data_IF_042214423823
#
_entry.id   IF_042214423823
#
_cell.length_a   1.000
_cell.length_b   1.000
_cell.length_c   1.000
_cell.angle_alpha   90.00
_cell.angle_beta   90.00
_cell.angle_gamma   90.00
#
_symmetry.space_group_name_H-M   'P 1'
#
loop_
_entity.id
_entity.type
_entity.pdbx_description
1 polymer ?
#
# COMPACT_ATOMS: atom_id res chain seq x y z
N UNK A 1 7.77 -10.05 17.74
CA UNK A 1 8.37 -10.13 16.68
C UNK A 1 8.67 -8.86 15.88
N UNK A 2 8.88 -7.70 15.45
CA UNK A 2 8.43 -6.89 13.67
C UNK A 2 9.67 -7.74 13.07
N UNK A 3 9.28 -8.38 11.75
CA UNK A 3 9.98 -7.95 10.43
C UNK A 3 10.15 -7.34 9.51
N UNK A 4 10.44 -6.24 9.29
CA UNK A 4 10.17 -4.82 8.52
C UNK A 4 10.94 -5.10 7.33
N UNK A 5 10.93 -5.87 6.13
CA UNK A 5 11.46 -6.31 5.13
C UNK A 5 11.90 -4.70 4.20
N UNK A 6 11.21 -4.07 4.44
CA UNK A 6 12.02 -2.34 4.18
C UNK A 6 13.30 -1.87 4.95
N UNK A 7 14.00 -2.43 6.27
CA UNK A 7 14.68 -2.07 7.02
C UNK A 7 15.95 -2.20 6.23
N UNK A 8 17.14 -1.41 6.32
CA UNK A 8 17.91 -1.57 5.81
C UNK A 8 19.06 -2.89 6.30
N UNK A 9 18.66 -3.52 7.24
CA UNK A 9 19.14 -4.61 7.68
C UNK A 9 18.83 -5.91 7.27
N UNK A 10 17.61 -5.79 6.37
CA UNK A 10 16.98 -7.14 5.82
C UNK A 10 17.08 -7.10 4.43
N UNK A 11 16.72 -5.76 3.64
CA UNK A 11 17.24 -5.48 2.47
C UNK A 11 18.33 -4.46 1.93
N UNK A 12 19.66 -5.47 1.55
CA UNK A 12 20.55 -4.42 1.38
C UNK A 12 20.03 -3.24 0.40
N UNK A 13 19.37 -3.64 -0.62
CA UNK A 13 19.59 -2.79 -1.24
C UNK A 13 18.85 -1.46 -1.20
N UNK A 14 18.23 -1.28 0.46
CA UNK A 14 17.83 -0.14 0.66
C UNK A 14 18.92 0.78 1.29
N UNK A 15 19.94 0.41 1.90
CA UNK A 15 21.15 1.10 2.23
C UNK A 15 21.84 2.17 1.28
N UNK A 16 21.97 1.24 -0.18
CA UNK A 16 22.20 2.35 -1.13
C UNK A 16 21.51 3.24 -1.92
N UNK A 17 19.90 2.84 -1.82
CA UNK A 17 19.00 3.62 -2.66
C UNK A 17 19.48 4.69 -2.10
N UNK A 18 18.92 6.12 -3.42
CA UNK A 18 18.13 7.21 -3.26
C UNK A 18 16.90 6.98 -2.70
N UNK A 19 16.62 8.19 -1.86
CA UNK A 19 14.80 8.54 -1.29
C UNK A 19 13.78 8.07 -3.16
N UNK A 20 14.31 8.85 -3.89
CA UNK A 20 13.76 9.33 -5.46
C UNK A 20 13.28 7.96 -5.37
N UNK A 21 14.32 6.77 -5.67
CA UNK A 21 13.91 5.13 -6.20
C UNK A 21 13.58 4.47 -5.22
N UNK A 22 12.59 4.67 -3.89
CA UNK A 22 11.80 4.02 -3.23
C UNK A 22 10.56 3.96 -3.61
N UNK A 23 9.90 2.86 -3.52
CA UNK A 23 8.51 2.49 -4.19
C UNK A 23 7.23 2.62 -2.88
N UNK A 24 6.10 2.52 -3.62
CA UNK A 24 5.22 2.40 -2.89
C UNK A 24 4.94 1.31 -1.37
N UNK A 25 5.75 0.21 -1.70
CA UNK A 25 5.64 -0.41 -0.83
C UNK A 25 6.39 -0.03 0.20
N UNK A 26 7.71 0.13 -0.05
CA UNK A 26 8.43 0.85 1.21
C UNK A 26 7.75 1.59 2.07
N UNK A 27 7.24 2.46 1.42
CA UNK A 27 6.61 3.67 2.16
C UNK A 27 5.37 3.09 3.05
N UNK A 28 4.56 2.28 2.20
CA UNK A 28 3.65 1.52 3.17
C UNK A 28 4.07 0.60 4.26
N UNK A 29 5.26 -0.30 3.70
CA UNK A 29 5.94 -0.82 4.88
C UNK A 29 5.95 0.23 5.99
N UNK A 30 6.80 1.52 5.64
CA UNK A 30 7.05 2.10 6.87
C UNK A 30 5.70 2.81 7.85
N UNK A 31 4.79 2.79 6.88
CA UNK A 31 3.43 3.44 7.76
C UNK A 31 2.65 2.36 8.66
N UNK A 32 2.85 0.92 8.15
CA UNK A 32 2.64 -0.30 9.09
C UNK A 32 3.69 -0.52 10.07
N UNK A 33 4.73 -0.05 10.40
CA UNK A 33 5.39 -0.39 11.37
C UNK A 33 5.17 0.67 12.26
N UNK A 34 5.04 2.38 11.78
CA UNK A 34 4.36 3.13 12.70
C UNK A 34 3.09 3.53 13.28
N UNK A 35 2.16 3.30 12.48
CA UNK A 35 1.37 3.58 12.73
C UNK A 35 0.00 2.82 12.55
N UNK A 36 0.11 1.58 12.02
CA UNK A 36 -0.59 0.38 12.36
C UNK A 36 -0.19 -0.51 13.29
N UNK A 37 1.06 -1.19 13.53
CA UNK A 37 0.82 -1.79 14.47
C UNK A 37 1.15 -1.55 15.85
N UNK A 38 1.65 -0.26 16.31
CA UNK A 38 1.64 0.43 17.75
C UNK A 38 0.30 0.57 18.43
N UNK A 39 -0.79 0.27 17.46
CA UNK A 39 -2.56 0.36 17.82
C UNK A 39 -3.38 -1.12 17.29
N UNK A 40 -2.75 -2.08 17.06
CA UNK A 40 -3.11 -3.22 17.55
C UNK A 40 -2.74 -4.19 18.27
N UNK A 41 -3.59 -4.97 19.36
CA UNK A 41 -3.03 -5.81 20.36
C UNK A 41 -3.17 -6.92 19.76
N UNK A 42 -1.76 -7.80 19.79
CA UNK A 42 -2.10 -8.84 19.24
C UNK A 42 -0.49 -9.28 19.83
N UNK A 43 -0.83 -10.68 19.88
CA UNK A 43 0.93 -11.72 20.18
C UNK A 43 1.24 -12.19 19.37
N UNK A 44 0.51 -12.12 17.78
CA UNK A 44 1.35 -12.54 16.77
C UNK A 44 2.66 -11.67 16.17
N UNK A 45 3.12 -12.86 15.31
CA UNK A 45 4.38 -11.53 15.16
C UNK A 45 4.26 -11.16 13.75
N UNK A 46 4.82 -9.98 13.43
CA UNK A 46 4.48 -8.85 12.38
C UNK A 46 5.23 -9.27 10.88
N UNK A 47 5.12 -9.23 9.80
CA UNK A 47 5.73 -9.06 8.90
C UNK A 47 5.26 -8.41 7.89
N UNK A 48 5.68 -7.55 7.00
CA UNK A 48 5.24 -5.84 6.70
C UNK A 48 5.77 -6.46 5.61
N UNK A 49 5.17 -6.02 4.37
CA UNK A 49 5.55 -6.42 2.91
C UNK A 49 6.44 -7.28 2.51
N UNK A 50 5.63 -8.52 2.57
CA UNK A 50 6.68 -10.04 2.18
C UNK A 50 7.60 -9.43 0.38
N UNK A 51 8.64 -9.85 1.06
CA UNK A 51 9.66 -10.48 -0.49
C UNK A 51 10.17 -12.01 -0.52
N UNK A 52 9.69 -12.12 -1.36
CA UNK A 52 9.89 -14.01 -1.83
C UNK A 52 11.42 -14.01 -1.97
N UNK A 53 12.02 -13.26 -1.74
CA UNK A 53 13.40 -14.07 -1.53
C UNK A 53 14.33 -14.07 -0.17
N UNK A 54 12.89 -13.58 0.90
CA UNK A 54 13.26 -13.39 2.28
C UNK A 54 13.00 -15.04 3.06
N UNK A 55 13.76 -15.49 3.81
CA UNK A 55 13.92 -16.63 4.76
C UNK A 55 13.52 -16.72 5.67
N UNK A 56 12.99 -15.70 6.81
CA UNK A 56 12.48 -15.69 7.98
C UNK A 56 10.94 -15.63 7.43
N UNK A 57 10.47 -16.75 8.48
CA UNK A 57 9.37 -17.41 8.34
C UNK A 57 8.65 -17.62 9.61
N UNK A 58 8.63 -16.68 10.25
CA UNK A 58 7.79 -16.37 11.94
C UNK A 58 6.78 -17.59 12.35
N UNK A 59 6.40 -17.92 12.76
CA UNK A 59 4.77 -19.14 13.08
C UNK A 59 3.99 -18.14 14.29
N UNK A 60 2.91 -18.13 13.47
CA UNK A 60 2.03 -17.44 14.28
C UNK A 60 2.24 -16.07 13.78
N UNK A 61 2.37 -15.71 12.84
CA UNK A 61 2.09 -14.44 12.53
C UNK A 61 1.39 -13.68 11.71
N UNK A 62 1.26 -12.43 11.22
CA UNK A 62 0.38 -11.57 10.72
C UNK A 62 1.26 -10.71 9.37
N UNK A 63 0.40 -11.60 7.94
CA UNK A 63 1.73 -10.79 6.85
C UNK A 63 1.24 -9.98 5.71
N UNK A 64 1.84 -9.31 5.72
CA UNK A 64 0.87 -8.15 4.71
C UNK A 64 1.53 -8.50 3.78
N UNK A 65 0.57 -8.84 2.15
CA UNK A 65 1.03 -8.73 1.16
C UNK A 65 0.20 -7.99 0.20
N UNK A 66 1.70 -7.01 -0.67
CA UNK A 66 0.98 -5.96 -1.37
C UNK A 66 1.08 -6.04 -2.54
N UNK A 67 1.44 -7.26 -3.27
CA UNK A 67 1.84 -7.40 -4.88
C UNK A 67 0.54 -8.30 -5.04
N UNK A 68 0.26 -7.93 -6.03
CA UNK A 68 -1.02 -8.41 -6.80
C UNK A 68 -0.02 -9.55 -8.07
N UNK A 69 0.20 -10.73 -7.89
CA UNK A 69 0.55 -11.27 -9.00
C UNK A 69 -0.60 -12.84 -8.84
N UNK A 70 0.54 -14.09 -10.30
CA UNK A 70 -0.48 -15.14 -10.22
C UNK A 70 -0.43 -15.91 -8.83
N UNK A 71 -0.48 -16.99 -8.12
CA UNK A 71 -0.92 -17.98 -7.61
C UNK A 71 0.55 -17.91 -7.32
N UNK A 72 1.51 -19.13 -8.19
CA UNK A 72 2.68 -19.57 -7.93
C UNK A 72 3.38 -18.80 -7.61
N UNK A 73 3.10 -17.63 -7.70
CA UNK A 73 4.08 -16.39 -6.90
C UNK A 73 4.45 -16.39 -5.49
N UNK A 74 2.88 -17.15 -4.88
CA UNK A 74 2.59 -17.15 -3.44
C UNK A 74 3.01 -18.40 -2.69
N UNK A 75 3.44 -19.28 -3.29
CA UNK A 75 3.84 -20.81 -2.63
C UNK A 75 5.39 -20.64 -1.56
N UNK A 76 5.74 -19.42 -1.67
CA UNK A 76 6.61 -19.44 -0.35
C UNK A 76 5.83 -18.70 1.01
N UNK A 77 4.14 -18.91 0.65
CA UNK A 77 3.77 -19.00 1.78
C UNK A 77 3.78 -19.72 2.28
N UNK A 78 3.94 -20.90 1.69
CA UNK A 78 3.64 -22.20 2.69
C UNK A 78 4.18 -22.73 4.03
N UNK A 79 5.63 -21.29 3.50
CA UNK A 79 6.37 -21.75 4.73
C UNK A 79 6.03 -20.94 6.31
N UNK A 80 5.10 -20.30 6.29
CA UNK A 80 4.34 -19.74 7.64
C UNK A 80 3.68 -20.72 7.75
N UNK A 81 3.61 -20.96 9.14
CA UNK A 81 2.97 -21.63 9.88
C UNK A 81 1.33 -20.93 10.88
N UNK A 82 -0.02 -21.06 10.93
CA UNK A 82 -0.39 -20.33 11.84
C UNK A 82 -0.76 -18.80 11.07
N UNK A 83 -0.55 -18.45 9.78
CA UNK A 83 -0.45 -17.28 9.69
C UNK A 83 -2.04 -16.51 9.11
N UNK A 84 -2.10 -15.37 9.20
CA UNK A 84 -3.31 -14.31 8.82
C UNK A 84 -2.19 -13.42 7.88
N UNK A 85 -2.46 -13.77 6.54
CA UNK A 85 -2.30 -12.82 5.07
C UNK A 85 -3.38 -11.80 5.24
N UNK A 86 -2.50 -10.20 5.19
CA UNK A 86 -3.04 -9.09 5.38
C UNK A 86 -2.79 -8.55 4.13
N UNK A 87 -3.89 -8.51 2.97
CA UNK A 87 -4.28 -8.23 1.79
C UNK A 87 -4.68 -6.80 1.15
N UNK A 88 -3.81 -6.02 0.77
CA UNK A 88 -4.67 -4.54 0.38
C UNK A 88 -5.40 -4.72 -0.88
N UNK A 89 -5.63 -5.74 -1.41
CA UNK A 89 -6.54 -6.08 -2.70
C UNK A 89 -7.22 -7.17 -2.80
N UNK A 90 -8.74 -7.02 -2.90
CA UNK A 90 -9.56 -8.44 -2.81
C UNK A 90 -9.00 -9.34 -3.61
N UNK A 91 -8.85 -9.36 -4.82
CA UNK A 91 -8.44 -10.36 -5.56
C UNK A 91 -7.02 -11.04 -5.04
N UNK A 92 -6.33 -9.79 -3.93
CA UNK A 92 -4.72 -10.68 -3.72
C UNK A 92 -5.43 -11.77 -2.67
N UNK A 93 -5.96 -11.39 -1.70
CA UNK A 93 -6.88 -11.98 -0.55
C UNK A 93 -7.54 -13.38 -1.19
N UNK A 94 -7.82 -13.74 -2.39
CA UNK A 94 -8.60 -14.91 -2.85
C UNK A 94 -7.64 -15.30 -3.70
N UNK A 95 -6.92 -14.78 -4.41
CA UNK A 95 -5.60 -16.01 -4.46
C UNK A 95 -4.66 -16.34 -2.98
N UNK A 96 -4.43 -15.78 -2.57
CA UNK A 96 -3.29 -16.33 -1.41
C UNK A 96 -4.28 -16.94 -0.16
N UNK A 97 -5.52 -17.13 -0.32
CA UNK A 97 -6.13 -18.35 0.53
C UNK A 97 -6.12 -19.20 1.00
N UNK A 98 -5.52 -19.83 -0.34
CA UNK A 98 -5.40 -21.57 -0.22
C UNK A 98 -3.62 -21.35 0.92
N UNK A 99 -3.40 -20.66 1.16
CA UNK A 99 -1.67 -20.61 1.98
C UNK A 99 -2.25 -20.02 3.56
N UNK A 100 -3.03 -19.77 3.64
CA UNK A 100 -3.61 -19.39 5.45
C UNK A 100 -5.03 -18.07 5.03
N UNK A 101 -5.35 -17.85 6.24
CA UNK A 101 -6.48 -16.97 6.44
C UNK A 101 -5.86 -15.73 5.97
N UNK A 102 -6.63 -15.38 5.03
CA UNK A 102 -6.77 -14.12 4.05
C UNK A 102 -7.60 -13.53 4.60
N UNK A 103 -7.15 -11.90 4.70
CA UNK A 103 -8.80 -10.77 5.20
C UNK A 103 -8.04 -9.73 3.96
N UNK A 104 -8.95 -8.68 3.74
CA UNK A 104 -8.88 -7.36 2.96
C UNK A 104 -9.21 -6.61 3.66
N UNK A 105 -7.73 -6.31 3.82
CA UNK A 105 -7.50 -4.37 4.91
C UNK A 105 -6.81 -3.24 3.42
N UNK A 106 -7.68 -2.96 3.20
CA UNK A 106 -7.31 -1.18 2.39
C UNK A 106 -6.36 -0.99 2.58
N UNK A 107 -5.66 -0.36 1.06
CA UNK A 107 -4.92 0.40 1.35
C UNK A 107 -4.89 1.59 2.01
N UNK A 108 -3.75 2.08 2.87
CA UNK A 108 -4.34 2.88 4.31
C UNK A 108 -3.18 4.47 3.81
N UNK A 109 -3.23 5.40 4.15
CA UNK A 109 -1.90 6.64 4.57
C UNK A 109 -2.58 7.74 5.51
N UNK A 110 -0.92 8.60 6.17
CA UNK A 110 -1.36 9.33 7.12
C UNK A 110 -2.09 10.16 6.39
N UNK A 111 -3.07 10.85 6.75
CA UNK A 111 -4.30 11.30 5.58
C UNK A 111 -3.81 13.16 6.17
N UNK A 112 -3.39 13.18 7.47
CA UNK A 112 -3.41 14.38 8.47
C UNK A 112 -2.06 14.59 7.42
N UNK A 113 -0.89 13.96 7.47
CA UNK A 113 0.61 14.22 6.95
C UNK A 113 0.53 14.47 5.14
N UNK A 114 -0.75 13.73 4.36
CA UNK A 114 -0.71 14.26 3.17
C UNK A 114 -1.46 15.67 2.96
N UNK A 115 -2.78 16.15 3.83
CA UNK A 115 -3.55 16.98 3.96
C UNK A 115 -2.40 18.26 3.77
N UNK A 116 -1.27 18.35 4.56
CA UNK A 116 -0.15 19.82 5.10
C UNK A 116 0.23 20.07 3.66
N UNK A 117 -0.10 19.24 2.64
CA UNK A 117 -0.06 19.73 1.03
C UNK A 117 -0.28 20.32 -0.08
N UNK A 118 -1.92 20.44 0.92
CA UNK A 118 -3.59 20.51 0.02
C UNK A 118 -3.17 22.52 -0.02
N UNK A 119 -3.52 22.91 -1.52
CA UNK A 119 -3.41 23.48 -2.19
C UNK A 119 -5.03 24.28 -2.20
N UNK A 120 -4.96 25.55 -1.99
CA UNK A 120 -6.35 26.42 -1.96
C UNK A 120 -7.14 25.97 -3.81
N UNK A 121 -6.26 26.38 -4.67
CA UNK A 121 -6.41 26.81 -5.80
C UNK A 121 -5.34 25.47 -6.93
N UNK A 122 -5.86 25.23 -7.53
CA UNK A 122 -5.27 24.18 -8.64
C UNK A 122 -4.93 24.89 -9.82
N UNK A 123 -3.52 25.13 -10.40
CA UNK A 123 -3.59 25.79 -11.50
C UNK A 123 -2.61 25.01 -12.58
N UNK A 124 -2.81 23.58 -12.68
CA UNK A 124 -2.71 23.04 -13.88
C UNK A 124 -3.69 21.82 -13.68
N UNK A 125 -3.92 21.53 -15.38
CA UNK A 125 -5.49 20.51 -15.65
C UNK A 125 -4.65 19.15 -15.30
N UNK A 126 -3.87 18.27 -15.73
CA UNK A 126 -3.65 17.14 -15.55
C UNK A 126 -2.30 16.64 -15.30
N UNK A 127 -1.98 15.39 -14.47
CA UNK A 127 -0.73 14.46 -15.11
C UNK A 127 -0.88 13.06 -14.62
N UNK A 128 -0.12 12.26 -14.77
CA UNK A 128 0.26 11.18 -14.64
C UNK A 128 0.67 11.12 -13.17
N UNK A 129 1.19 10.30 -12.54
CA UNK A 129 1.96 10.45 -10.99
C UNK A 129 1.69 8.92 -10.67
N UNK A 130 3.51 8.14 -10.79
CA UNK A 130 3.43 6.46 -10.48
C UNK A 130 4.49 6.60 -10.70
N UNK A 131 4.70 5.15 -10.93
CA UNK A 131 6.06 4.74 -11.83
C UNK A 131 6.29 4.82 -13.09
N UNK A 132 7.58 4.86 -13.63
CA UNK A 132 7.65 5.49 -15.21
C UNK A 132 7.54 4.05 -15.85
N UNK A 133 8.04 2.76 -15.25
CA UNK A 133 7.59 1.24 -15.69
C UNK A 133 6.30 1.11 -15.91
N UNK A 134 5.21 1.58 -15.14
CA UNK A 134 3.84 1.56 -15.51
C UNK A 134 3.10 2.04 -16.65
N UNK A 135 3.71 3.16 -16.96
CA UNK A 135 3.61 4.06 -18.40
C UNK A 135 2.95 3.09 -19.52
N UNK A 136 4.08 1.96 -19.80
CA UNK A 136 3.96 1.26 -20.86
C UNK A 136 2.32 0.32 -20.76
N UNK A 137 2.11 0.55 -19.26
CA UNK A 137 0.56 -0.16 -19.45
C UNK A 137 -0.72 0.79 -19.41
N UNK A 138 -0.27 2.29 -19.63
CA UNK A 138 -1.17 3.43 -19.75
C UNK A 138 -1.13 3.86 -20.99
N UNK A 139 -0.29 3.36 -21.93
CA UNK A 139 -0.04 4.25 -23.15
C UNK A 139 -1.47 5.09 -23.98
N UNK A 140 -2.52 3.95 -23.78
CA UNK A 140 -3.77 4.13 -24.45
C UNK A 140 -4.84 5.21 -23.69
N UNK A 141 -4.34 5.26 -22.28
CA UNK A 141 -5.60 5.95 -21.64
C UNK A 141 -5.31 7.42 -21.58
N UNK A 142 -3.78 7.60 -21.11
CA UNK A 142 -3.25 8.83 -20.52
C UNK A 142 -3.80 9.94 -22.29
N UNK A 143 -3.73 11.52 -22.27
CA UNK A 143 -3.57 12.39 -22.68
C UNK A 143 -2.32 12.38 -23.12
N UNK A 144 -2.13 12.56 -24.71
CA UNK A 144 -0.82 12.82 -25.47
C UNK A 144 -0.08 13.60 -24.57
N UNK A 145 -0.55 14.63 -23.97
CA UNK A 145 0.35 16.02 -23.95
C UNK A 145 0.52 16.15 -21.90
N UNK A 146 0.25 14.66 -21.20
CA UNK A 146 0.18 15.16 -19.65
C UNK A 146 1.65 15.21 -19.31
N UNK A 147 1.86 16.28 -18.27
CA UNK A 147 2.45 16.17 -17.13
C UNK A 147 2.89 14.51 -16.60
N UNK A 148 4.28 14.25 -16.45
CA UNK A 148 4.87 13.04 -16.00
C UNK A 148 5.45 13.25 -14.47
N UNK A 149 5.01 12.78 -13.51
CA UNK A 149 5.16 13.09 -12.03
C UNK A 149 5.81 11.51 -11.67
N UNK A 150 7.41 11.17 -12.35
CA UNK A 150 7.77 10.21 -11.89
C UNK A 150 9.40 10.67 -11.40
N UNK A 151 9.58 9.67 -10.23
CA UNK A 151 11.21 9.72 -9.80
C UNK A 151 11.02 10.55 -8.73
N UNK A 152 10.60 10.67 -8.17
CA UNK A 152 10.52 12.28 -6.95
C UNK A 152 10.87 11.60 -5.59
N UNK A 153 11.33 11.91 -4.47
CA UNK A 153 11.14 12.09 -3.18
C UNK A 153 9.44 12.28 -2.86
N UNK A 154 8.87 11.20 -1.93
CA UNK A 154 7.46 11.80 -1.45
C UNK A 154 6.99 12.73 -1.43
N UNK A 155 7.62 13.77 -0.20
CA UNK A 155 7.49 15.24 -0.14
C UNK A 155 7.32 16.21 -1.70
N UNK A 156 8.35 16.08 -2.43
CA UNK A 156 8.39 16.70 -3.53
C UNK A 156 7.05 15.72 -4.61
N UNK A 157 6.99 15.01 -4.45
CA UNK A 157 5.69 14.22 -5.32
C UNK A 157 4.13 14.92 -4.97
N UNK A 158 4.26 14.79 -3.50
CA UNK A 158 2.62 15.26 -2.96
C UNK A 158 2.46 17.14 -2.96
N UNK A 159 3.87 17.55 -3.11
CA UNK A 159 3.99 19.38 -3.29
C UNK A 159 3.11 19.24 -5.09
N UNK A 160 3.76 18.31 -5.63
CA UNK A 160 3.68 18.73 -7.42
C UNK A 160 2.41 18.28 -7.35
N UNK A 161 1.89 16.78 -6.67
CA UNK A 161 0.47 16.45 -7.42
C UNK A 161 -0.83 17.94 -6.76
N UNK A 162 -0.14 18.13 -5.72
CA UNK A 162 -1.46 19.11 -5.29
C UNK A 162 -1.84 20.68 -6.16
N UNK A 163 -1.22 20.64 -7.29
CA UNK A 163 -1.35 21.81 -7.83
C UNK A 163 -2.44 21.42 -9.31
N UNK A 164 -2.55 20.08 -9.39
CA UNK A 164 -3.43 19.51 -10.61
C UNK A 164 -4.64 19.51 -10.31
N UNK A 165 -5.55 19.77 -11.30
CA UNK A 165 -7.06 18.93 -11.07
C UNK A 165 -7.70 17.71 -11.09
N UNK A 166 -6.68 17.28 -11.52
CA UNK A 166 -6.61 15.44 -12.48
C UNK A 166 -5.56 14.58 -12.12
N UNK A 167 -5.24 13.94 -11.57
CA UNK A 167 -3.99 13.07 -11.52
C UNK A 167 -4.72 11.87 -11.66
N UNK A 168 -4.09 10.88 -12.86
CA UNK A 168 -4.33 9.48 -13.54
C UNK A 168 -2.91 8.64 -12.26
N UNK A 169 -3.85 7.60 -11.62
CA UNK A 169 -2.60 7.13 -10.33
C UNK A 169 -3.60 5.79 -10.06
N UNK A 170 -3.00 4.91 -9.37
CA UNK A 170 -3.24 3.86 -9.32
C UNK A 170 -2.73 3.89 -7.22
N UNK A 171 -2.83 2.58 -6.14
CA UNK A 171 -2.68 2.73 -5.24
C UNK A 171 -2.35 3.43 -4.07
N UNK A 172 -1.53 4.05 -3.44
CA UNK A 172 -1.23 4.69 -2.74
C UNK A 172 -1.40 6.25 -3.25
N UNK A 173 -0.47 6.64 -4.30
CA UNK A 173 -0.73 7.85 -5.13
C UNK A 173 -2.37 8.26 -5.42
N UNK A 174 -3.08 7.15 -5.96
CA UNK A 174 -4.33 7.17 -6.07
C UNK A 174 -5.52 7.90 -4.83
N UNK A 175 -5.04 7.28 -4.02
CA UNK A 175 -5.28 8.18 -2.63
C UNK A 175 -4.91 9.34 -1.87
N UNK A 176 -3.72 9.43 -2.24
CA UNK A 176 -2.94 10.92 -1.43
C UNK A 176 -3.46 11.96 -2.56
N UNK A 177 -3.49 11.79 -4.20
CA UNK A 177 -4.14 12.54 -5.13
C UNK A 177 -5.66 12.70 -4.91
N UNK A 178 -6.68 12.18 -3.69
CA UNK A 178 -8.23 12.29 -3.64
C UNK A 178 -7.82 13.06 -2.12
N UNK A 179 -6.71 13.07 -1.34
CA UNK A 179 -6.66 13.93 0.21
C UNK A 179 -6.18 14.85 -0.50
N UNK A 180 -5.89 15.18 -1.06
CA UNK A 180 -5.17 16.49 -1.90
C UNK A 180 -6.51 17.48 -2.68
N UNK A 181 -6.77 16.88 -3.42
CA UNK A 181 -8.43 17.38 -3.88
C UNK A 181 -8.39 17.26 -5.46
N UNK A 182 -7.84 16.23 -5.51
CA UNK A 182 -7.45 15.66 -7.20
C UNK A 182 -8.60 14.78 -7.76
N UNK A 183 -8.99 15.33 -8.62
CA UNK A 183 -9.84 14.12 -9.35
C UNK A 183 -9.26 12.65 -9.67
N UNK A 184 -9.39 11.70 -9.58
CA UNK A 184 -8.68 10.62 -9.91
C UNK A 184 -8.68 9.81 -10.62
N UNK A 185 -8.24 9.73 -11.49
CA UNK A 185 -8.58 8.36 -12.56
C UNK A 185 -7.32 6.90 -12.94
N UNK A 186 -7.82 6.44 -12.76
CA UNK A 186 -7.05 4.91 -13.09
C UNK A 186 -6.83 4.63 -14.36
N UNK A 187 -5.65 4.66 -14.92
CA UNK A 187 -4.66 4.34 -15.72
C UNK A 187 -4.41 3.56 -16.17
N UNK A 188 -4.40 2.35 -14.89
CA UNK A 188 -4.22 0.72 -15.52
C UNK A 188 -4.92 0.14 -15.50
N UNK A 189 -5.43 -0.44 -16.49
CA UNK A 189 -6.31 -1.51 -17.14
C UNK A 189 -6.58 -2.59 -16.14
N UNK A 190 -5.52 -3.24 -15.13
CA UNK A 190 -5.44 -4.25 -14.63
C UNK A 190 -6.56 -4.06 -12.81
N UNK A 191 -6.81 -2.32 -12.61
CA UNK A 191 -7.06 -1.25 -11.94
C UNK A 191 -8.27 -0.40 -12.41
N UNK A 192 -9.19 -0.62 -12.75
CA UNK A 192 -10.40 -0.01 -13.54
C UNK A 192 -10.70 0.70 -12.56
N UNK A 193 -11.05 0.54 -11.23
CA UNK A 193 -12.41 1.12 -10.74
C UNK A 193 -11.46 2.04 -10.28
N UNK A 194 -11.26 3.34 -9.70
CA UNK A 194 -10.67 4.34 -9.21
C UNK A 194 -11.27 3.85 -7.75
N UNK A 195 -12.39 3.20 -7.26
CA UNK A 195 -13.66 3.11 -5.77
C UNK A 195 -12.73 2.33 -5.44
N UNK A 196 -11.44 1.12 -5.89
CA UNK A 196 -10.74 0.82 -5.49
C UNK A 196 -9.48 1.37 -4.30
N UNK A 197 -9.52 2.66 -4.48
CA UNK A 197 -8.67 4.07 -4.01
C UNK A 197 -9.58 4.91 -3.23
N UNK A 198 -10.15 4.24 -1.71
CA UNK A 198 -10.85 4.93 -0.97
C UNK A 198 -9.96 4.86 -0.05
N UNK A 199 -10.29 6.69 0.61
CA UNK A 199 -9.35 7.28 1.40
C UNK A 199 -9.95 6.26 2.80
N UNK A 200 -8.83 6.28 3.80
CA UNK A 200 -9.06 5.47 4.83
C UNK A 200 -7.51 5.74 5.59
N UNK A 201 -7.75 6.68 6.55
CA UNK A 201 -6.66 7.10 7.56
C UNK A 201 -6.04 5.52 8.22
N UNK A 202 -4.38 5.57 8.72
CA UNK A 202 -4.02 4.47 9.01
C UNK A 202 -4.55 4.31 10.34
N UNK A 203 -5.03 5.12 11.59
CA UNK A 203 -5.79 4.88 12.40
C UNK A 203 -7.31 3.58 12.33
N UNK A 204 -7.96 4.23 11.40
CA UNK A 204 -8.60 3.37 10.86
C UNK A 204 -8.45 2.17 10.35
N UNK A 205 -7.48 2.05 9.69
CA UNK A 205 -7.25 0.85 9.72
C UNK A 205 -6.91 -0.23 10.70
N UNK A 206 -6.52 0.52 11.29
CA UNK A 206 -5.37 -0.06 12.42
C UNK A 206 -6.93 -1.33 13.13
N UNK A 207 -7.91 -0.20 13.39
CA UNK A 207 -8.75 -0.48 14.42
C UNK A 207 -9.79 -1.66 13.35
N UNK A 208 -9.96 -1.40 12.18
CA UNK A 208 -10.38 -2.57 11.39
C UNK A 208 -9.59 -3.57 11.16
N UNK A 209 -8.54 -3.92 11.31
CA UNK A 209 -7.31 -5.14 11.40
C UNK A 209 -7.57 -5.68 12.49
N UNK A 210 -7.78 -4.80 13.66
CA UNK A 210 -7.69 -5.41 15.18
C UNK A 210 -9.16 -6.00 15.30
N UNK A 211 -10.41 -5.41 14.62
CA UNK A 211 -11.94 -6.43 14.50
C UNK A 211 -11.73 -7.42 14.27
N UNK A 212 -11.06 -7.51 12.70
CA UNK A 212 -11.09 -8.55 11.74
C UNK A 212 -10.26 -9.78 12.73
N UNK A 213 -8.75 -9.60 13.42
CA UNK A 213 -8.07 -10.27 14.41
C UNK A 213 -8.81 -11.04 15.20
N UNK A 214 -10.19 -9.84 16.32
CA UNK A 214 -10.60 -10.52 17.07
C UNK A 214 -11.69 -11.51 16.85
N UNK A 215 -12.08 -11.14 15.98
CA UNK A 215 -13.38 -11.71 15.12
C UNK A 215 -12.53 -13.95 14.51
N UNK A 216 -11.07 -13.31 14.49
CA UNK A 216 -10.63 -14.71 13.84
C UNK A 216 -9.96 -15.60 15.03
N UNK A 217 -9.49 -14.81 16.39
CA UNK A 217 -8.64 -15.53 17.21
C UNK A 217 -10.29 -15.80 18.76
N UNK A 218 -11.43 -15.23 18.15
CA UNK A 218 -12.49 -15.69 18.86
C UNK A 218 -13.06 -14.57 20.21
N UNK A 219 -11.93 -13.55 20.09
CA UNK A 219 -12.83 -12.61 21.27
C UNK A 219 -13.94 -11.79 21.42
N UNK A 220 -14.59 -12.46 22.08
CA UNK A 220 -15.99 -11.61 21.94
C UNK A 220 -15.98 -10.50 23.02
N UNK A 221 -15.90 -9.56 22.02
CA UNK A 221 -16.37 -8.34 23.15
C UNK A 221 -17.46 -8.22 23.11
N UNK A 222 -17.96 -8.15 24.42
CA UNK A 222 -19.48 -8.00 24.88
C UNK A 222 -19.37 -6.42 24.98
N UNK A 223 -20.79 -6.10 24.68
CA UNK A 223 -20.89 -4.85 24.33
C UNK A 223 -21.26 -4.13 25.77
#
# INVERSE_FOLDING_TARGET
MIIDHTHPDYVAKWKTLREDKYNGAYYYSKEIVKNIIPNVNTDRNWVTIRLADNKDHPDHAIVFIHNNRNPNYYEYLRNYKDCILVCSLPSTAENVSFFGKAIYLPLSVDVEAVKKYRVAHKTKEAAYAGRRVKLAYATSSLPKDIDILCGMPQSKLLKEMAKYKKIYATGRTAIQAKILGCEVESHDTRFRDADLWQILDNKDAAKMLQKMLDEIDGVNHEV
#
